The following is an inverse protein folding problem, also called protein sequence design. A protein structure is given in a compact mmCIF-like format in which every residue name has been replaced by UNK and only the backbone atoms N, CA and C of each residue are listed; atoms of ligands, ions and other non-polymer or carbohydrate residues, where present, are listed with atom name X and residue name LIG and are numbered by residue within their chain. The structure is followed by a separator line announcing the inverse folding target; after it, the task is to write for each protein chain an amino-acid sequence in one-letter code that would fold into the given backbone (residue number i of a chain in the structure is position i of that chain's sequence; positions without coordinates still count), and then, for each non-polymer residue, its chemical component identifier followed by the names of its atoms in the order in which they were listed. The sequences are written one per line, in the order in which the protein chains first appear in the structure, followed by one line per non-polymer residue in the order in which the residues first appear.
data_IF_217086878332
#
_entry.id   IF_217086878332
#
_cell.length_a   1.000
_cell.length_b   1.000
_cell.length_c   1.000
_cell.angle_alpha   90.00
_cell.angle_beta   90.00
_cell.angle_gamma   90.00
#
_symmetry.space_group_name_H-M   'P 1'
#
loop_
_entity.id
_entity.type
_entity.pdbx_description
1 polymer ?
#
# COMPACT_ATOMS: atom_id res chain seq x y z
N UNK A 1 -2.93 -12.76 -5.52
CA UNK A 1 -1.85 -11.49 -6.40
C UNK A 1 -2.47 -10.23 -4.91
N UNK A 2 -1.10 -9.12 -5.15
CA UNK A 2 -1.65 -8.42 -4.61
C UNK A 2 -3.44 -7.53 -4.78
N UNK A 3 -3.48 -7.55 -5.99
CA UNK A 3 -4.57 -6.98 -6.80
C UNK A 3 -6.05 -7.71 -6.31
N UNK A 4 -5.80 -9.13 -6.65
CA UNK A 4 -6.86 -9.76 -6.17
C UNK A 4 -7.46 -9.69 -3.99
N UNK A 5 -5.98 -9.75 -3.67
CA UNK A 5 -6.52 -9.74 -2.18
C UNK A 5 -6.72 -8.02 -2.27
N UNK A 6 -6.40 -7.25 -2.81
CA UNK A 6 -7.45 -5.81 -2.22
C UNK A 6 -8.76 -5.84 -3.18
N UNK A 7 -9.07 -6.48 -4.38
CA UNK A 7 -10.13 -7.31 -4.10
C UNK A 7 -11.47 -7.39 -3.74
N UNK A 8 -10.89 -8.54 -2.82
CA UNK A 8 -11.46 -9.93 -2.34
C UNK A 8 -11.91 -8.81 -0.70
N UNK A 9 -10.75 -8.01 -0.07
CA UNK A 9 -11.11 -7.17 1.16
C UNK A 9 -11.41 -6.20 0.91
N UNK A 10 -12.28 -5.73 -0.07
CA UNK A 10 -13.43 -4.40 -0.33
C UNK A 10 -14.33 -4.54 -0.49
N UNK A 11 -14.99 -6.32 -1.03
CA UNK A 11 -15.60 -7.03 -1.33
C UNK A 11 -16.14 -7.56 0.06
N UNK A 12 -15.58 -7.74 0.92
CA UNK A 12 -15.86 -8.19 2.38
C UNK A 12 -16.30 -6.84 3.38
N UNK A 13 -15.55 -6.33 3.69
CA UNK A 13 -15.67 -4.77 4.39
C UNK A 13 -16.57 -3.96 3.01
N UNK A 14 -17.41 -4.59 2.37
CA UNK A 14 -18.25 -3.23 1.46
C UNK A 14 -17.93 -1.85 1.27
N UNK A 15 -16.17 -1.66 1.37
CA UNK A 15 -15.90 -0.33 0.96
C UNK A 15 -14.35 -0.67 0.90
N UNK A 16 -13.66 0.65 0.29
CA UNK A 16 -12.17 0.86 0.67
C UNK A 16 -11.35 1.96 1.71
N UNK A 17 -10.67 2.12 2.15
CA UNK A 17 -10.47 2.54 2.28
C UNK A 17 -9.87 4.26 1.37
N UNK A 18 -9.66 5.27 2.28
CA UNK A 18 -9.30 6.52 1.42
C UNK A 18 -7.77 6.49 1.69
N UNK A 19 -7.19 5.59 1.90
CA UNK A 19 -5.67 6.23 2.24
C UNK A 19 -5.19 4.42 2.26
N UNK A 20 -4.11 4.23 1.52
CA UNK A 20 -3.53 3.20 2.11
C UNK A 20 -2.09 3.12 2.40
N UNK A 21 -1.61 2.42 3.28
CA UNK A 21 -0.33 2.59 3.50
C UNK A 21 0.11 1.30 3.19
N UNK A 22 1.75 1.20 2.29
CA UNK A 22 2.28 0.35 1.75
C UNK A 22 4.05 0.14 1.55
N UNK A 23 4.49 -1.32 1.61
CA UNK A 23 5.46 -1.10 1.87
C UNK A 23 6.32 -1.24 0.48
N UNK A 24 7.69 -1.25 0.48
CA UNK A 24 8.34 -0.96 -0.68
C UNK A 24 8.17 -2.16 -1.93
N UNK A 25 7.27 -3.02 -1.64
CA UNK A 25 7.77 -4.58 -2.62
C UNK A 25 7.55 -3.92 -3.93
N UNK A 26 8.47 -4.66 -4.56
CA UNK A 26 8.22 -4.69 -5.88
C UNK A 26 6.79 -4.68 -6.71
N UNK A 27 6.26 -5.19 -6.45
CA UNK A 27 4.81 -5.15 -6.88
C UNK A 27 3.90 -3.67 -7.03
N UNK A 28 4.35 -2.95 -5.64
CA UNK A 28 4.02 -1.92 -5.61
C UNK A 28 4.24 -0.73 -6.12
N UNK A 29 5.81 -0.49 -5.63
CA UNK A 29 6.54 0.74 -5.67
C UNK A 29 8.03 -0.28 -7.09
N UNK A 30 8.45 0.76 -7.97
CA UNK A 30 8.97 -0.02 -9.20
C UNK A 30 10.55 0.62 -8.80
N UNK A 31 10.52 1.77 -8.33
CA UNK A 31 11.73 2.33 -7.75
C UNK A 31 12.06 3.19 -6.90
N UNK A 32 13.01 3.07 -5.51
CA UNK A 32 12.64 4.08 -4.38
C UNK A 32 13.92 5.25 -4.49
N UNK A 33 13.32 5.98 -4.57
CA UNK A 33 14.08 7.75 -4.58
C UNK A 33 14.70 8.01 -3.42
N UNK A 34 15.67 9.02 -2.98
CA UNK A 34 15.99 9.41 -1.70
C UNK A 34 14.34 10.18 -1.29
N UNK A 35 15.06 9.87 0.23
CA UNK A 35 13.83 10.37 1.34
C UNK A 35 12.40 9.81 1.09
N UNK A 36 11.11 10.55 0.95
CA UNK A 36 9.96 10.06 0.27
C UNK A 36 9.27 9.17 -1.04
N UNK A 37 9.64 10.00 -1.72
CA UNK A 37 9.58 9.90 -3.03
C UNK A 37 9.82 8.48 -3.26
N UNK A 38 9.22 7.98 -4.37
CA UNK A 38 8.55 6.88 -4.71
C UNK A 38 7.86 6.55 -6.37
N UNK A 39 9.02 5.69 -7.15
CA UNK A 39 7.73 5.75 -8.38
C UNK A 39 6.61 4.15 -7.61
N UNK A 40 5.74 4.50 -7.76
CA UNK A 40 5.01 3.11 -8.18
C UNK A 40 4.86 2.32 -9.21
N UNK A 41 4.31 1.60 -9.18
CA UNK A 41 4.02 0.50 -10.37
C UNK A 41 2.87 0.82 -11.09
N UNK A 42 3.12 0.66 -12.17
CA UNK A 42 1.50 1.74 -13.05
C UNK A 42 0.34 0.81 -12.74
N UNK A 43 0.50 -0.48 -12.52
CA UNK A 43 -1.07 -1.20 -12.43
C UNK A 43 -1.08 -1.12 -11.23
N UNK A 44 -0.32 -0.86 -10.26
CA UNK A 44 -0.85 -0.66 -9.34
C UNK A 44 -1.54 0.80 -8.46
N UNK A 45 -1.26 1.59 -9.49
CA UNK A 45 -1.46 2.80 -9.54
C UNK A 45 -2.87 2.98 -10.12
N UNK A 46 -2.91 1.82 -11.15
CA UNK A 46 -4.46 1.96 -11.74
C UNK A 46 -4.94 1.05 -10.67
N UNK A 47 -4.94 0.47 -10.00
CA UNK A 47 -6.05 -0.18 -8.96
C UNK A 47 -6.15 0.77 -7.88
N UNK A 48 -5.31 1.97 -7.68
CA UNK A 48 -5.59 2.65 -6.63
C UNK A 48 -6.42 3.85 -7.20
N UNK A 49 -6.22 4.12 -8.67
CA UNK A 49 -7.18 4.84 -9.27
C UNK A 49 -8.80 4.58 -9.01
N UNK A 50 -8.80 3.28 -9.26
CA UNK A 50 -9.86 2.32 -9.72
C UNK A 50 -11.26 2.80 -8.07
N UNK A 51 -10.17 2.42 -7.11
CA UNK A 51 -10.87 2.16 -5.24
C UNK A 51 -10.52 3.69 -4.86
N UNK A 52 -10.06 4.44 -5.75
CA UNK A 52 -10.12 6.16 -4.87
C UNK A 52 -9.06 5.85 -4.05
N UNK A 53 -8.06 4.99 -3.52
CA UNK A 53 -7.12 5.00 -2.33
C UNK A 53 -6.10 6.24 -3.08
N UNK A 54 -5.39 6.81 -1.55
CA UNK A 54 -4.40 7.37 -2.48
C UNK A 54 -3.39 6.59 -0.98
N UNK A 55 -2.29 5.84 -1.99
CA UNK A 55 -1.22 5.62 -1.42
C UNK A 55 -0.10 5.99 -1.18
N UNK A 56 0.38 5.74 0.26
CA UNK A 56 1.08 6.02 0.98
C UNK A 56 2.18 5.10 1.39
N UNK A 57 3.88 5.38 0.39
CA UNK A 57 4.80 4.30 1.11
C UNK A 57 5.61 4.58 2.06
N UNK A 58 5.68 3.51 2.65
CA UNK A 58 6.34 3.57 4.27
C UNK A 58 7.83 4.33 3.92
N UNK A 59 8.47 5.27 5.03
CA UNK A 59 9.73 5.56 5.49
C UNK A 59 10.71 4.60 5.15
N UNK A 60 11.76 4.31 4.49
CA UNK A 60 12.90 3.38 4.48
C UNK A 60 13.51 3.45 5.90
N UNK A 61 13.39 1.73 6.61
CA UNK A 61 14.02 2.06 7.99
C UNK A 61 13.08 2.23 9.14
N UNK A 62 11.56 2.86 8.95
CA UNK A 62 10.90 3.41 9.51
C UNK A 62 9.99 2.25 10.06
N UNK A 63 10.37 1.17 10.69
CA UNK A 63 9.58 0.27 11.44
C UNK A 63 8.38 0.48 12.17
N UNK A 64 8.49 1.74 12.99
CA UNK A 64 7.11 2.06 13.45
C UNK A 64 6.53 2.67 12.82
N UNK A 65 6.21 2.86 11.55
CA UNK A 65 5.04 2.96 10.70
C UNK A 65 4.46 1.94 10.44
N UNK A 66 4.77 0.67 10.74
CA UNK A 66 4.30 -0.74 10.75
C UNK A 66 3.76 -1.15 12.04
N UNK A 67 4.62 -0.54 13.03
CA UNK A 67 4.79 -1.13 14.34
C UNK A 67 2.99 -1.38 14.93
N UNK A 68 1.82 -0.69 14.56
CA UNK A 68 0.68 -0.90 14.42
C UNK A 68 0.21 -2.17 14.20
N UNK A 69 0.65 -2.41 13.39
CA UNK A 69 -0.02 -3.67 12.42
C UNK A 69 0.71 -4.75 13.13
N UNK A 70 2.18 -4.82 13.28
CA UNK A 70 3.32 -5.93 13.96
C UNK A 70 3.15 -5.71 15.65
N UNK A 71 2.29 -4.95 16.58
CA UNK A 71 1.93 -5.33 17.62
C UNK A 71 0.46 -6.18 17.63
N UNK A 72 -0.50 -5.95 16.73
CA UNK A 72 -1.45 -6.46 16.69
C UNK A 72 -1.32 -8.12 16.36
N UNK A 73 -0.28 -8.57 15.92
CA UNK A 73 0.05 -10.43 16.38
C UNK A 73 0.68 -10.26 17.14
N UNK A 74 0.11 -10.40 18.42
CA UNK A 74 0.82 -11.38 19.68
C UNK A 74 -0.63 -12.31 20.00
#
# INVERSE_FOLDING_TARGET
MVFDAHDRAFAFFRGACTRGIYDNINTAVETVFVGKDRQYNRRFLQMCSHYLIEPVACTPASGWEKGQVENQVG
#
